data_IF_770069018343
#
_entry.id   IF_770069018343
#
_cell.length_a   1.000
_cell.length_b   1.000
_cell.length_c   1.000
_cell.angle_alpha   90.00
_cell.angle_beta   90.00
_cell.angle_gamma   90.00
#
_symmetry.space_group_name_H-M   'P 1'
#
loop_
_entity.id
_entity.type
_entity.pdbx_description
1 polymer ?
#
# COMPACT_ATOMS: atom_id res chain seq x y z
N UNK A 1 -5.61 13.89 10.62
CA UNK A 1 -5.17 13.76 9.08
C UNK A 1 -4.94 15.08 8.52
N UNK A 2 -3.74 15.34 7.70
CA UNK A 2 -3.17 16.24 6.65
C UNK A 2 -4.38 16.60 5.27
N UNK A 3 -4.49 17.85 5.18
CA UNK A 3 -5.09 18.33 3.88
C UNK A 3 -4.30 17.94 2.58
N UNK A 4 -2.84 18.18 2.82
CA UNK A 4 -2.06 17.47 1.53
C UNK A 4 -2.10 15.73 1.04
N UNK A 5 -2.10 15.02 2.48
CA UNK A 5 -2.31 13.58 1.95
C UNK A 5 -3.84 12.85 1.72
N UNK A 6 -4.79 13.34 1.82
CA UNK A 6 -6.15 13.87 1.32
C UNK A 6 -6.55 13.87 -0.31
N UNK A 7 -5.33 15.03 -0.40
CA UNK A 7 -5.61 15.25 -1.51
C UNK A 7 -4.55 14.32 -2.50
N UNK A 8 -3.57 14.12 -1.99
CA UNK A 8 -2.78 12.82 -2.71
C UNK A 8 -3.61 11.49 -2.59
N UNK A 9 -4.02 11.13 -1.54
CA UNK A 9 -4.46 9.79 -1.82
C UNK A 9 -5.76 9.37 -3.00
N UNK A 10 -6.89 10.84 -3.02
CA UNK A 10 -7.62 10.94 -4.17
C UNK A 10 -6.94 10.86 -5.29
N UNK A 11 -6.23 11.27 -5.83
CA UNK A 11 -5.41 11.67 -6.66
C UNK A 11 -4.93 10.31 -7.75
N UNK A 12 -4.48 9.35 -6.51
CA UNK A 12 -3.75 8.26 -6.47
C UNK A 12 -5.14 7.24 -6.75
N UNK A 13 -6.27 6.89 -6.22
CA UNK A 13 -7.17 6.59 -6.24
C UNK A 13 -8.10 6.93 -7.49
N UNK A 14 -8.16 8.30 -7.94
CA UNK A 14 -8.70 8.40 -9.21
C UNK A 14 -7.69 7.93 -10.61
N UNK A 15 -6.53 8.36 -10.45
CA UNK A 15 -6.11 7.14 -11.51
C UNK A 15 -5.89 6.19 -11.72
N UNK A 16 -5.77 5.09 -10.66
CA UNK A 16 -5.89 4.14 -10.68
C UNK A 16 -7.23 3.65 -11.24
N UNK A 17 -8.31 4.06 -10.79
CA UNK A 17 -9.32 4.01 -11.24
C UNK A 17 -10.01 4.09 -12.59
N UNK A 18 -9.11 5.10 -13.53
CA UNK A 18 -8.97 5.69 -14.67
C UNK A 18 -8.18 4.66 -15.33
N UNK A 19 -7.29 3.90 -15.22
CA UNK A 19 -6.67 3.06 -15.86
C UNK A 19 -7.12 1.60 -15.85
N UNK A 20 -8.92 1.67 -14.66
CA UNK A 20 -9.71 -0.20 -14.60
C UNK A 20 -8.67 -0.90 -14.01
N UNK A 21 -7.45 -0.25 -13.15
CA UNK A 21 -7.05 -1.22 -12.33
C UNK A 21 -7.60 -1.30 -11.32
N UNK A 22 -7.89 -2.45 -10.73
CA UNK A 22 -8.63 -2.63 -8.96
C UNK A 22 -7.38 -2.87 -8.47
N UNK A 23 -7.75 -2.64 -6.93
CA UNK A 23 -7.12 -2.13 -6.09
C UNK A 23 -6.08 -3.57 -5.09
N UNK A 24 -6.91 -4.80 -5.84
CA UNK A 24 -6.57 -5.91 -5.38
C UNK A 24 -5.23 -5.91 -6.26
N UNK A 25 -5.66 -5.98 -7.54
CA UNK A 25 -4.10 -5.37 -8.63
C UNK A 25 -3.26 -4.85 -8.24
N UNK A 26 -3.72 -3.98 -7.84
CA UNK A 26 -2.60 -2.88 -7.29
C UNK A 26 -1.73 -3.00 -6.01
N UNK A 27 -2.07 -3.54 -5.15
CA UNK A 27 -1.80 -4.62 -4.19
C UNK A 27 -0.53 -5.48 -4.50
N UNK A 28 -1.25 -6.44 -5.38
CA UNK A 28 -0.43 -7.43 -6.02
C UNK A 28 0.73 -6.72 -6.59
N UNK A 29 0.73 -5.91 -7.64
CA UNK A 29 1.91 -5.46 -8.15
C UNK A 29 2.61 -4.41 -7.36
N UNK A 30 2.29 -3.42 -5.86
CA UNK A 30 3.27 -3.13 -5.60
C UNK A 30 3.78 -3.64 -4.17
N UNK A 31 3.18 -5.16 -4.27
CA UNK A 31 3.55 -6.26 -2.78
C UNK A 31 3.31 -5.39 -1.14
N UNK A 32 2.14 -4.51 -1.67
CA UNK A 32 1.60 -3.79 -0.09
C UNK A 32 0.04 -4.30 -0.03
N UNK A 33 0.20 -4.35 1.13
CA UNK A 33 -1.25 -5.32 1.94
C UNK A 33 -2.53 -4.09 1.51
N UNK A 34 -3.20 -4.68 0.73
CA UNK A 34 -4.83 -3.93 0.24
C UNK A 34 -5.11 -3.00 1.82
N UNK A 35 -5.18 -2.82 2.44
CA UNK A 35 -5.67 -2.04 4.21
C UNK A 35 -4.83 -1.04 3.98
N UNK A 36 -3.38 -1.49 3.66
CA UNK A 36 -2.64 0.20 4.12
C UNK A 36 -2.66 0.87 2.14
N UNK A 37 -3.40 -0.23 1.22
CA UNK A 37 -3.68 0.92 0.03
C UNK A 37 -4.63 2.31 0.04
N UNK A 38 -5.96 1.38 0.98
CA UNK A 38 -7.12 1.63 1.45
C UNK A 38 -6.74 3.02 2.10
N UNK A 39 -5.68 2.74 3.01
CA UNK A 39 -5.62 4.30 3.97
C UNK A 39 -4.35 5.17 3.20
N UNK A 40 -3.92 5.06 2.38
CA UNK A 40 -3.31 5.80 1.43
C UNK A 40 -4.58 6.87 0.35
N UNK A 41 -5.06 5.78 -0.05
CA UNK A 41 -6.36 6.39 -1.17
C UNK A 41 -7.26 7.23 0.05
N UNK A 42 -7.46 6.96 1.14
CA UNK A 42 -7.91 7.81 2.35
C UNK A 42 -7.32 9.23 2.96
N UNK A 43 -6.13 8.69 2.86
CA UNK A 43 -5.36 10.08 3.16
C UNK A 43 -5.01 9.75 4.81
N UNK A 44 -5.29 8.77 5.65
CA UNK A 44 -5.36 8.53 6.30
C UNK A 44 -4.17 8.19 7.09
N UNK A 45 -3.05 8.95 7.92
CA UNK A 45 -1.89 8.42 8.46
C UNK A 45 -1.88 8.07 9.91
N UNK A 46 -3.32 8.40 10.09
CA UNK A 46 -3.72 7.98 12.12
C UNK A 46 -3.55 6.57 11.78
N UNK A 47 -3.65 5.54 10.96
CA UNK A 47 -3.84 4.40 10.89
C UNK A 47 -2.48 3.77 10.52
N UNK A 48 -1.65 4.34 10.29
CA UNK A 48 -0.17 3.86 9.40
C UNK A 48 0.99 3.75 10.94
N UNK A 49 1.67 2.97 10.95
CA UNK A 49 2.82 2.74 12.08
C UNK A 49 3.59 4.03 12.21
N UNK A 50 3.63 5.06 11.12
CA UNK A 50 4.32 6.03 10.85
C UNK A 50 3.91 6.92 9.54
N UNK A 51 4.38 8.34 9.76
CA UNK A 51 3.72 9.00 8.38
C UNK A 51 4.76 8.83 7.14
N UNK A 52 6.39 8.43 7.43
CA UNK A 52 7.32 8.02 6.40
C UNK A 52 6.76 6.44 6.05
N UNK A 53 5.55 5.51 6.59
CA UNK A 53 5.16 4.94 5.05
C UNK A 53 4.42 5.11 4.34
N UNK A 54 3.21 6.34 4.53
CA UNK A 54 2.81 6.39 3.75
C UNK A 54 3.15 7.32 2.37
N UNK A 55 4.03 8.32 2.52
CA UNK A 55 5.28 8.58 1.68
C UNK A 55 6.08 7.26 0.67
N UNK A 56 6.63 6.68 0.94
CA UNK A 56 6.77 5.39 0.44
C UNK A 56 5.83 4.86 -0.27
N UNK A 57 4.91 4.37 -0.02
CA UNK A 57 3.65 3.47 -0.40
C UNK A 57 2.90 4.54 -1.70
N UNK A 58 3.01 6.03 -0.96
CA UNK A 58 2.35 7.10 -2.16
C UNK A 58 3.16 7.19 -3.13
N UNK A 59 4.65 7.31 -2.97
CA UNK A 59 5.27 7.41 -3.97
C UNK A 59 5.44 6.01 -5.22
N UNK A 60 5.70 5.01 -4.12
CA UNK A 60 5.68 4.06 -5.52
C UNK A 60 4.00 3.59 -6.00
N UNK A 61 2.96 3.67 -5.41
CA UNK A 61 1.97 3.96 -6.19
C UNK A 61 2.34 4.88 -7.28
N UNK A 62 2.05 6.62 -7.00
CA UNK A 62 2.21 7.07 -8.15
C UNK A 62 2.97 6.87 -9.11
N UNK A 63 4.31 6.33 -8.65
CA UNK A 63 4.78 5.97 -10.25
C UNK A 63 4.86 4.58 -10.63
N UNK A 64 3.90 3.91 -10.43
CA UNK A 64 3.57 2.55 -11.03
C UNK A 64 2.18 2.69 -11.83
N UNK A 65 1.69 4.12 -11.78
CA UNK A 65 0.68 5.06 -12.59
C UNK A 65 1.73 5.28 -13.39
N UNK A 66 2.65 5.85 -13.42
CA UNK A 66 3.43 6.98 -14.29
C UNK A 66 3.33 8.52 -13.70
N UNK A 67 2.82 8.69 -12.42
CA UNK A 67 2.82 9.92 -12.16
C UNK A 67 4.29 10.39 -11.65
N UNK A 68 4.70 11.59 -11.54
CA UNK A 68 5.50 12.05 -11.10
C UNK A 68 4.95 12.30 -9.56
N UNK A 69 5.75 11.83 -8.79
CA UNK A 69 5.30 12.02 -7.11
C UNK A 69 5.63 13.05 -6.33
N UNK A 70 6.90 13.54 -6.94
CA UNK A 70 7.41 15.15 -6.38
C UNK A 70 6.91 16.35 -6.76
N UNK A 71 6.56 16.25 -8.19
CA UNK A 71 5.58 17.37 -8.94
C UNK A 71 4.29 17.77 -8.26
N UNK A 72 3.46 16.52 -7.94
CA UNK A 72 2.19 15.91 -7.39
C UNK A 72 2.07 17.02 -6.59
N UNK A 73 3.12 16.59 -5.58
CA UNK A 73 3.11 17.12 -3.89
C UNK A 73 3.62 18.90 -3.97
N UNK A 74 4.41 19.30 -4.56
CA UNK A 74 4.49 20.49 -4.93
C UNK A 74 2.98 20.90 -5.57
N UNK A 75 2.63 20.68 -6.99
CA UNK A 75 1.29 21.34 -7.05
C UNK A 75 0.24 21.38 -5.95
N UNK A 76 0.15 20.14 -5.39
CA UNK A 76 -0.75 20.03 -4.20
C UNK A 76 -0.22 21.20 -3.20
N UNK A 77 1.02 21.35 -2.49
CA UNK A 77 1.32 21.96 -1.83
C UNK A 77 0.62 23.78 -2.04
N UNK A 78 1.38 24.10 -3.79
CA UNK A 78 0.82 25.18 -4.02
C UNK A 78 -0.60 25.83 -3.91
N UNK A 79 -1.46 24.77 -4.41
CA UNK A 79 -2.98 24.54 -4.42
C UNK A 79 -3.83 25.06 -3.23
N UNK A 80 -2.92 24.05 -2.17
CA UNK A 80 -3.47 24.48 -0.52
C UNK A 80 -2.78 25.53 -0.08
N UNK A 81 -1.82 26.44 -0.39
CA UNK A 81 -1.26 27.32 0.34
C UNK A 81 -0.42 26.90 1.21
N UNK A 82 0.09 26.08 1.36
CA UNK A 82 1.50 25.86 1.91
C UNK A 82 3.21 25.97 1.53
N UNK A 83 3.56 26.41 2.32
CA UNK A 83 4.67 26.34 1.69
C UNK A 83 5.65 25.69 1.51
N UNK A 84 6.42 25.86 0.16
CA UNK A 84 7.71 24.79 -0.41
C UNK A 84 8.81 24.94 0.80
N UNK A 85 8.99 24.53 1.91
CA UNK A 85 10.21 23.89 2.11
C UNK A 85 11.54 23.87 0.84
N UNK A 86 12.49 24.28 1.15
CA UNK A 86 13.20 24.02 0.38
C UNK A 86 13.95 23.15 0.01
N UNK A 87 14.17 21.90 -0.69
CA UNK A 87 14.57 20.60 -1.07
C UNK A 87 16.19 20.28 0.10
N UNK A 88 17.00 21.63 0.76
CA UNK A 88 18.39 21.40 0.88
C UNK A 88 18.54 21.24 2.18
N UNK A 89 17.07 20.68 3.14
CA UNK A 89 17.19 20.70 4.70
C UNK A 89 17.66 18.76 4.36
N UNK A 90 19.08 18.37 4.38
CA UNK A 90 18.90 17.06 5.10
C UNK A 90 18.86 15.38 5.37
N UNK A 91 19.09 14.88 4.38
CA UNK A 91 19.30 13.59 4.97
C UNK A 91 20.15 13.43 6.40
N UNK A 92 19.29 13.40 6.96
CA UNK A 92 19.48 12.42 8.69
C UNK A 92 19.18 11.60 8.73
N UNK A 93 20.15 10.26 9.03
CA UNK A 93 19.87 9.58 9.65
C UNK A 93 18.65 7.93 9.27
N UNK A 94 19.57 7.61 8.19
CA UNK A 94 18.92 6.11 8.21
C UNK A 94 19.93 5.48 9.43
N UNK A 95 18.93 4.45 10.58
CA UNK A 95 19.66 3.49 11.10
C UNK A 95 19.86 2.48 10.07
N UNK A 96 20.93 1.88 9.71
CA UNK A 96 21.02 0.59 9.04
C UNK A 96 20.90 -0.26 10.01
N UNK A 97 19.54 -0.74 10.55
CA UNK A 97 18.92 -1.87 10.65
C UNK A 97 17.67 -2.04 11.17
N UNK A 98 16.50 -2.54 10.16
CA UNK A 98 15.36 -3.70 10.98
C UNK A 98 15.00 -4.75 9.86
N UNK A 99 15.81 -5.71 9.89
CA UNK A 99 15.82 -6.99 9.66
C UNK A 99 13.60 -7.17 9.38
N UNK A 100 13.93 -8.24 8.52
CA UNK A 100 13.06 -9.86 8.74
C UNK A 100 11.68 -9.53 8.83
N UNK A 101 10.90 -10.53 8.05
CA UNK A 101 9.76 -10.99 8.61
C UNK A 101 8.37 -10.44 8.01
N UNK A 102 7.25 -10.40 6.89
CA UNK A 102 6.42 -11.37 7.12
C UNK A 102 6.27 -12.49 6.02
N UNK A 103 7.19 -13.43 6.26
CA UNK A 103 6.89 -15.19 5.84
C UNK A 103 5.59 -15.31 6.78
N UNK A 104 3.92 -15.50 5.60
CA UNK A 104 3.16 -16.36 6.16
C UNK A 104 2.87 -17.38 5.16
N UNK A 105 3.13 -18.57 5.54
CA UNK A 105 2.81 -19.80 4.51
C UNK A 105 1.40 -19.66 4.61
N UNK A 106 1.05 -19.81 3.45
CA UNK A 106 -0.66 -19.86 3.15
C UNK A 106 -1.79 -20.76 3.70
N UNK A 107 -2.89 -20.70 3.20
CA UNK A 107 -3.74 -21.49 3.69
C UNK A 107 -4.06 -22.46 3.32
N UNK A 108 -3.87 -23.74 3.25
CA UNK A 108 -4.26 -25.18 3.18
C UNK A 108 -5.85 -24.83 2.68
N UNK A 109 -6.46 -24.85 1.37
CA UNK A 109 -7.68 -25.53 1.69
C UNK A 109 -7.79 -26.72 0.45
N UNK A 110 -8.00 -27.74 0.88
CA UNK A 110 -8.74 -28.50 -0.02
C UNK A 110 -9.43 -30.08 0.91
N UNK A 111 -10.89 -29.38 1.14
CA UNK A 111 -11.70 -30.78 1.43
C UNK A 111 -11.52 -31.75 0.75
N UNK A 112 -11.44 -33.11 0.82
CA UNK A 112 -11.29 -34.88 -0.84
C UNK A 112 -11.97 -35.41 0.48
N UNK A 113 -13.27 -35.70 -0.32
CA UNK A 113 -13.49 -37.29 -0.66
C UNK A 113 -14.00 -38.06 0.16
N UNK A 114 -15.40 -38.62 0.07
CA UNK A 114 -16.24 -39.14 0.85
C UNK A 114 -15.68 -40.69 0.51
N UNK A 115 -16.14 -42.29 1.28
CA UNK A 115 -16.22 -43.23 1.46
C UNK A 115 -16.18 -44.34 2.26
N UNK A 116 -16.78 -45.33 2.32
CA UNK A 116 -17.48 -45.95 3.48
C UNK A 116 -16.66 -47.27 4.42
N UNK A 117 -17.39 -47.24 5.59
CA UNK A 117 -16.73 -48.64 6.41
C UNK A 117 -17.49 -49.46 5.87
N UNK A 118 -16.94 -50.83 5.52
CA UNK A 118 -17.11 -52.32 5.95
C UNK A 118 -16.21 -52.78 5.26
N UNK A 119 -15.95 -53.63 5.72
CA UNK A 119 -16.20 -55.21 6.39
C UNK A 119 -15.42 -56.45 6.28
N UNK A 120 -15.38 -57.04 6.86
CA UNK A 120 -14.48 -58.76 7.04
C UNK A 120 -13.13 -58.37 7.29
N UNK A 121 -13.03 -59.63 8.30
CA UNK A 121 -12.00 -60.23 8.44
C UNK A 121 -12.32 -61.39 8.72
N UNK A 122 -12.38 -62.24 7.96
CA UNK A 122 -12.41 -64.22 7.94
C UNK A 122 -10.96 -64.58 8.80
N UNK A 123 -10.93 -65.84 9.18
CA UNK A 123 -9.79 -66.18 9.79
C UNK A 123 -9.84 -66.17 11.27
#
# INVERSE_FOLDING_TARGET
MSELHVKIGKLLKLERERQGITLDDMSTKLKIGKGNLERVEAGNLDALPSELYFNLFAKSYAETLGINYAATVEAIKEDIGQPLEPEDSAKKGMPDDVTGAATTPGREGAPSGAGPKGGANFL
#
